data_IF_473200292302
#
_entry.id   IF_473200292302
#
_cell.length_a   1.000
_cell.length_b   1.000
_cell.length_c   1.000
_cell.angle_alpha   90.00
_cell.angle_beta   90.00
_cell.angle_gamma   90.00
#
_symmetry.space_group_name_H-M   'P 1'
#
loop_
_entity.id
_entity.type
_entity.pdbx_description
1 polymer ?
#
# COMPACT_ATOMS: atom_id res chain seq x y z
N UNK A 1 -2.30 -10.51 -56.05
CA UNK A 1 -1.27 -11.31 -56.10
C UNK A 1 0.61 -10.62 -56.45
N UNK A 2 1.25 -9.79 -56.20
CA UNK A 2 2.83 -9.55 -56.07
C UNK A 2 2.64 -7.99 -56.49
N UNK A 3 3.10 -6.68 -55.92
CA UNK A 3 4.02 -6.12 -56.58
C UNK A 3 4.88 -5.78 -55.32
N UNK A 4 6.28 -6.08 -55.19
CA UNK A 4 7.66 -5.44 -54.56
C UNK A 4 8.22 -5.35 -55.79
N UNK A 5 8.89 -3.85 -56.06
CA UNK A 5 9.89 -3.67 -55.86
C UNK A 5 10.03 -2.28 -55.95
N UNK A 6 10.68 -1.48 -55.40
CA UNK A 6 11.81 -0.35 -55.50
C UNK A 6 12.76 0.32 -54.07
N UNK A 7 13.96 -0.19 -54.40
CA UNK A 7 14.98 -0.43 -52.98
C UNK A 7 15.98 0.90 -54.33
N UNK A 8 16.25 1.83 -53.78
CA UNK A 8 17.58 2.66 -54.20
C UNK A 8 17.85 3.57 -53.47
N UNK A 9 18.21 3.88 -52.52
CA UNK A 9 19.98 4.28 -52.02
C UNK A 9 20.24 5.73 -52.76
N UNK A 10 20.57 6.63 -51.92
CA UNK A 10 21.29 7.61 -52.09
C UNK A 10 22.01 8.07 -50.59
N UNK A 11 23.09 7.92 -50.45
CA UNK A 11 23.88 8.63 -49.18
C UNK A 11 24.11 9.84 -49.15
N UNK A 12 24.39 10.65 -47.98
CA UNK A 12 25.05 11.48 -47.47
C UNK A 12 25.55 12.13 -46.39
N UNK A 13 26.44 11.28 -45.80
CA UNK A 13 27.43 11.98 -44.74
C UNK A 13 27.38 13.14 -45.08
N UNK A 14 27.51 14.39 -43.84
CA UNK A 14 28.28 15.54 -43.04
C UNK A 14 28.66 15.81 -42.10
N UNK A 15 30.05 15.23 -41.71
CA UNK A 15 30.38 16.04 -39.85
C UNK A 15 30.23 16.79 -40.25
N UNK A 16 30.12 17.68 -38.78
CA UNK A 16 30.84 19.02 -38.43
C UNK A 16 30.95 18.97 -36.95
N UNK A 17 31.90 18.98 -36.85
CA UNK A 17 31.78 19.32 -34.88
C UNK A 17 32.38 20.82 -34.68
N UNK A 18 31.97 21.32 -33.66
CA UNK A 18 32.09 22.01 -32.93
C UNK A 18 32.05 22.79 -32.01
N UNK A 19 32.74 22.95 -30.48
CA UNK A 19 33.69 23.05 -29.48
C UNK A 19 32.34 23.96 -28.53
N UNK A 20 32.72 23.23 -26.87
CA UNK A 20 32.68 23.90 -25.75
C UNK A 20 31.40 25.31 -25.38
N UNK A 21 31.19 24.97 -24.13
CA UNK A 21 31.30 25.54 -22.73
C UNK A 21 31.17 24.68 -21.99
N UNK A 22 31.90 24.68 -20.64
CA UNK A 22 31.42 24.11 -19.31
C UNK A 22 32.08 25.28 -18.72
N UNK A 23 31.48 25.50 -17.44
CA UNK A 23 31.72 26.66 -16.31
C UNK A 23 30.88 27.91 -16.11
N UNK A 24 30.27 28.34 -15.29
CA UNK A 24 30.56 28.98 -14.31
C UNK A 24 29.42 28.79 -13.21
N UNK A 25 30.01 28.42 -12.18
CA UNK A 25 29.59 28.22 -10.82
C UNK A 25 28.89 29.40 -10.41
N UNK A 26 27.72 29.47 -9.80
CA UNK A 26 27.21 30.49 -8.47
C UNK A 26 26.93 29.96 -7.47
N UNK A 27 27.64 30.05 -6.74
CA UNK A 27 27.32 30.10 -5.40
C UNK A 27 26.22 30.78 -4.81
N UNK A 28 25.25 30.00 -4.64
CA UNK A 28 23.92 30.81 -3.50
C UNK A 28 25.01 30.35 -1.69
N UNK A 29 25.00 31.82 -1.47
CA UNK A 29 25.49 31.87 -0.15
C UNK A 29 24.30 32.27 0.08
N UNK A 30 24.20 31.31 1.43
CA UNK A 30 23.10 31.52 2.57
C UNK A 30 23.31 32.60 3.37
N UNK A 31 22.88 34.05 3.01
CA UNK A 31 22.93 34.80 4.35
C UNK A 31 21.88 34.96 4.66
N UNK A 32 21.88 34.57 6.03
CA UNK A 32 20.97 34.63 7.33
C UNK A 32 20.81 36.25 7.30
N UNK A 33 20.06 36.91 7.31
CA UNK A 33 19.45 38.23 8.09
C UNK A 33 18.28 38.17 8.48
N UNK A 34 18.58 37.84 9.68
CA UNK A 34 17.51 38.03 10.62
C UNK A 34 17.15 39.55 10.94
N UNK A 35 16.02 39.95 10.00
CA UNK A 35 15.82 41.21 11.04
C UNK A 35 14.14 41.08 11.13
N UNK A 36 13.72 41.07 12.62
CA UNK A 36 12.66 41.47 12.91
C UNK A 36 12.18 42.82 12.85
N UNK A 37 11.21 43.57 12.07
CA UNK A 37 10.48 44.21 12.27
C UNK A 37 8.67 43.63 12.72
N UNK A 38 8.72 44.16 13.72
CA UNK A 38 7.34 44.28 14.43
C UNK A 38 6.29 45.24 13.66
N UNK A 39 5.10 44.74 13.16
CA UNK A 39 3.50 44.96 12.92
C UNK A 39 2.75 44.79 14.01
N UNK A 40 2.80 45.62 14.82
CA UNK A 40 1.54 45.73 16.12
C UNK A 40 0.40 45.58 15.03
N UNK A 41 -0.31 44.85 15.53
CA UNK A 41 -2.15 44.74 15.73
C UNK A 41 -2.72 43.69 16.94
N UNK A 42 -3.15 44.59 17.65
CA UNK A 42 -3.07 44.19 19.12
C UNK A 42 -4.17 43.64 19.22
N UNK A 43 -4.79 42.53 19.33
CA UNK A 43 -6.45 42.31 19.43
C UNK A 43 -5.93 40.90 21.37
N UNK A 44 -5.89 41.67 22.26
CA UNK A 44 -6.00 41.27 23.28
C UNK A 44 -7.49 40.66 23.60
N UNK A 45 -7.96 39.23 23.72
CA UNK A 45 -8.92 38.85 24.34
C UNK A 45 -8.15 38.07 25.79
N UNK A 46 -8.49 39.49 26.80
CA UNK A 46 -8.42 38.87 28.36
C UNK A 46 -10.05 38.09 28.78
N UNK A 47 -9.70 36.68 28.94
CA UNK A 47 -10.09 35.70 29.79
C UNK A 47 -9.70 35.48 30.72
N UNK A 48 -9.67 35.82 31.27
CA UNK A 48 -9.70 35.32 33.27
C UNK A 48 -10.34 34.00 33.46
N UNK A 49 -9.19 33.18 33.67
CA UNK A 49 -9.94 31.88 34.28
C UNK A 49 -9.51 32.04 35.77
N UNK A 50 -10.29 32.28 36.89
CA UNK A 50 -9.80 32.41 38.16
C UNK A 50 -9.60 30.90 38.26
N UNK A 51 -8.04 30.77 39.06
CA UNK A 51 -7.77 29.52 39.63
C UNK A 51 -8.08 29.30 41.20
N UNK A 52 -8.78 27.91 40.93
CA UNK A 52 -9.11 27.19 41.87
C UNK A 52 -8.78 25.85 42.17
N UNK A 53 -7.92 25.68 42.73
CA UNK A 53 -7.29 24.63 43.14
C UNK A 53 -8.12 23.68 43.94
N UNK A 54 -7.95 22.28 43.36
CA UNK A 54 -8.61 21.46 43.63
C UNK A 54 -8.10 20.14 43.20
N UNK A 55 -6.87 19.66 44.02
CA UNK A 55 -6.20 18.04 43.80
C UNK A 55 -6.82 17.28 43.29
N UNK A 56 -6.02 15.73 42.09
CA UNK A 56 -6.26 14.91 41.75
C UNK A 56 -7.65 13.94 41.50
N UNK A 57 -7.48 13.45 40.22
CA UNK A 57 -7.99 12.34 39.36
C UNK A 57 -7.93 12.78 37.92
N UNK A 58 -7.35 12.97 37.06
CA UNK A 58 -7.27 12.53 35.58
C UNK A 58 -6.19 13.00 34.62
N UNK A 59 -4.94 12.52 34.92
CA UNK A 59 -3.95 12.84 34.07
C UNK A 59 -3.65 12.02 32.62
N UNK A 60 -4.78 10.89 32.28
CA UNK A 60 -4.65 10.35 30.93
C UNK A 60 -5.83 11.31 29.98
N UNK A 61 -6.57 12.09 30.84
CA UNK A 61 -7.64 12.40 29.81
C UNK A 61 -7.09 14.29 29.05
N UNK A 62 -6.44 14.38 30.45
CA UNK A 62 -5.93 15.94 29.91
C UNK A 62 -4.13 16.01 28.88
N UNK A 63 -3.78 15.03 28.86
CA UNK A 63 -2.81 14.81 27.84
C UNK A 63 -3.28 14.64 26.68
N UNK A 64 -4.74 13.85 26.29
CA UNK A 64 -5.12 13.55 24.70
C UNK A 64 -5.86 14.79 24.68
N UNK A 65 -6.68 15.65 24.80
CA UNK A 65 -7.21 16.87 25.20
C UNK A 65 -6.50 18.44 24.53
N UNK A 66 -5.04 18.20 25.66
CA UNK A 66 -3.76 19.20 25.02
C UNK A 66 -3.52 18.53 23.45
N UNK A 67 -3.14 17.27 23.58
CA UNK A 67 -3.06 16.85 21.96
C UNK A 67 -3.60 16.84 20.71
N UNK A 68 -4.94 16.97 21.40
CA UNK A 68 -6.22 17.25 20.39
C UNK A 68 -6.33 18.75 19.93
N UNK A 69 -5.85 19.68 21.03
CA UNK A 69 -6.12 21.29 21.08
C UNK A 69 -4.71 21.53 19.84
N UNK A 70 -3.66 20.79 20.23
CA UNK A 70 -2.48 21.26 19.45
C UNK A 70 -2.46 21.01 18.13
N UNK A 71 -3.19 19.67 17.78
CA UNK A 71 -3.78 19.47 16.51
C UNK A 71 -4.34 20.43 15.59
N UNK A 72 -5.14 20.32 16.28
CA UNK A 72 -6.53 21.73 15.89
C UNK A 72 -5.70 23.34 15.52
N UNK A 73 -5.25 23.43 16.59
CA UNK A 73 -4.30 24.89 16.21
C UNK A 73 -3.08 24.77 14.98
N UNK A 74 -2.82 23.86 14.88
CA UNK A 74 -2.02 23.56 13.82
C UNK A 74 -3.03 23.42 12.28
N UNK A 75 -3.53 22.80 12.45
CA UNK A 75 -4.87 22.55 11.61
C UNK A 75 -5.20 23.91 11.00
N UNK A 76 -5.61 24.61 12.00
CA UNK A 76 -6.44 25.84 11.94
C UNK A 76 -5.59 27.01 11.28
N UNK A 77 -4.00 26.93 11.70
CA UNK A 77 -2.49 27.44 11.11
C UNK A 77 -2.85 27.44 9.53
N UNK A 78 -2.12 26.31 9.10
CA UNK A 78 -2.38 25.70 8.09
C UNK A 78 -3.91 26.09 6.88
N UNK A 79 -4.54 25.98 7.48
CA UNK A 79 -5.77 26.34 6.60
C UNK A 79 -6.07 27.89 6.48
N UNK A 80 -5.30 28.46 8.16
CA UNK A 80 -5.44 29.99 7.76
C UNK A 80 -4.30 30.50 6.59
N UNK A 81 -3.15 29.80 6.67
CA UNK A 81 -1.90 30.12 5.53
C UNK A 81 -2.28 29.75 4.20
N UNK A 82 -3.39 28.58 3.91
CA UNK A 82 -3.55 27.78 2.49
C UNK A 82 -4.96 29.22 2.27
N UNK A 83 -5.45 29.35 2.98
CA UNK A 83 -6.50 30.60 2.85
C UNK A 83 -6.09 31.85 2.26
N UNK A 84 -4.55 32.35 2.66
CA UNK A 84 -4.14 33.51 2.62
C UNK A 84 -3.28 33.41 1.19
N UNK A 85 -2.51 32.42 1.23
CA UNK A 85 -2.00 32.36 0.01
C UNK A 85 -3.75 31.94 -1.56
N UNK A 86 -4.44 31.39 -1.21
CA UNK A 86 -5.41 31.43 -2.22
C UNK A 86 -6.15 33.15 -2.58
N UNK A 87 -6.30 33.73 -0.91
CA UNK A 87 -6.84 35.22 -1.54
C UNK A 87 -5.96 35.77 -2.47
N UNK A 88 -4.48 35.47 -2.39
CA UNK A 88 -3.20 36.06 -3.33
C UNK A 88 -3.70 35.79 -5.30
N UNK A 89 -4.67 34.70 -5.33
CA UNK A 89 -4.98 34.31 -6.02
C UNK A 89 -6.15 35.37 -6.81
N UNK A 90 -6.86 35.70 -5.96
CA UNK A 90 -8.57 36.53 -6.35
C UNK A 90 -8.18 37.98 -7.34
N UNK A 91 -7.26 38.77 -6.63
CA UNK A 91 -6.48 39.89 -7.29
C UNK A 91 -6.73 39.53 -9.14
N UNK A 92 -5.66 38.16 -9.11
CA UNK A 92 -5.25 37.59 -10.42
C UNK A 92 -6.45 37.73 -11.06
N UNK A 93 -7.75 36.54 -10.39
CA UNK A 93 -8.59 36.44 -11.27
C UNK A 93 -9.73 37.60 -11.73
N UNK A 94 -9.80 38.93 -10.57
CA UNK A 94 -10.54 39.66 -10.66
C UNK A 94 -9.66 40.60 -12.02
N UNK A 95 -8.66 40.86 -12.25
CA UNK A 95 -8.04 41.27 -13.22
C UNK A 95 -7.81 40.61 -14.62
N UNK A 96 -7.95 38.97 -14.77
CA UNK A 96 -8.19 38.30 -15.91
C UNK A 96 -9.83 38.59 -16.42
N UNK A 97 -10.47 38.28 -15.35
CA UNK A 97 -11.89 38.89 -15.68
C UNK A 97 -12.11 39.83 -16.56
N UNK A 98 -12.03 41.22 -15.70
CA UNK A 98 -11.90 42.31 -16.39
C UNK A 98 -11.16 42.73 -18.17
N UNK A 99 -9.89 41.85 -17.84
CA UNK A 99 -9.62 42.08 -19.22
C UNK A 99 -10.06 41.31 -20.05
N UNK A 100 -10.74 40.45 -19.89
CA UNK A 100 -11.53 39.59 -20.97
C UNK A 100 -13.09 39.28 -21.22
N UNK A 101 -13.31 40.40 -20.56
CA UNK A 101 -15.02 40.67 -20.44
C UNK A 101 -15.60 39.71 -19.84
N UNK A 102 -15.31 38.85 -18.76
CA UNK A 102 -15.70 37.65 -18.42
C UNK A 102 -16.86 38.51 -17.53
N UNK A 103 -18.31 37.90 -17.27
CA UNK A 103 -19.07 38.36 -16.59
C UNK A 103 -19.78 37.14 -16.24
N UNK A 104 -20.11 37.06 -15.08
CA UNK A 104 -20.88 36.03 -14.14
C UNK A 104 -20.21 35.29 -13.37
N UNK A 105 -20.85 34.19 -13.17
CA UNK A 105 -20.08 32.66 -12.73
C UNK A 105 -19.22 31.51 -13.25
N UNK A 106 -18.64 32.19 -14.54
CA UNK A 106 -17.75 31.44 -15.07
C UNK A 106 -16.65 30.74 -14.25
N UNK A 107 -16.70 29.08 -14.14
CA UNK A 107 -15.65 28.55 -13.26
C UNK A 107 -14.56 28.67 -13.99
N UNK A 108 -13.38 28.84 -13.26
CA UNK A 108 -11.50 28.59 -12.91
C UNK A 108 -11.38 27.96 -14.34
N UNK A 109 -12.16 26.52 -14.61
CA UNK A 109 -11.78 25.97 -16.06
C UNK A 109 -11.94 26.66 -16.92
N UNK A 110 -13.25 27.23 -17.15
CA UNK A 110 -13.52 27.77 -18.36
C UNK A 110 -12.74 28.63 -19.04
N UNK A 111 -13.06 29.84 -17.45
CA UNK A 111 -11.85 30.96 -17.84
C UNK A 111 -10.24 30.41 -18.52
N UNK A 112 -10.04 29.63 -17.78
CA UNK A 112 -8.80 28.95 -18.45
C UNK A 112 -8.67 28.58 -19.98
N UNK A 113 -10.12 28.28 -20.23
CA UNK A 113 -9.98 27.55 -21.32
C UNK A 113 -10.61 28.92 -22.92
N UNK A 114 -11.22 29.82 -22.55
CA UNK A 114 -11.16 30.87 -22.69
C UNK A 114 -9.80 31.76 -23.49
N UNK A 115 -9.57 31.68 -22.13
CA UNK A 115 -7.43 32.40 -22.21
C UNK A 115 -6.93 31.66 -23.37
N UNK A 116 -6.69 30.41 -23.30
CA UNK A 116 -6.03 29.48 -24.27
C UNK A 116 -6.62 29.90 -25.91
N UNK A 117 -8.09 29.58 -26.10
CA UNK A 117 -8.56 30.11 -26.92
C UNK A 117 -8.11 31.48 -28.01
N UNK A 118 -8.16 32.49 -27.20
CA UNK A 118 -7.69 33.66 -27.37
C UNK A 118 -6.24 34.16 -27.85
N UNK A 119 -5.34 33.15 -27.29
CA UNK A 119 -4.08 33.20 -27.60
C UNK A 119 -3.54 32.30 -28.67
N UNK A 120 -4.08 31.10 -28.97
CA UNK A 120 -4.40 30.14 -29.86
C UNK A 120 -4.56 31.18 -31.70
N UNK A 121 -5.93 32.00 -31.04
CA UNK A 121 -6.24 32.83 -32.28
C UNK A 121 -5.20 33.53 -32.68
N UNK A 122 -4.57 34.24 -31.92
CA UNK A 122 -3.66 35.26 -32.19
C UNK A 122 -1.91 34.50 -32.47
N UNK A 123 -2.15 33.15 -32.64
CA UNK A 123 -0.90 32.80 -32.84
C UNK A 123 -0.11 32.18 -32.14
N UNK A 124 -0.80 32.05 -30.69
CA UNK A 124 0.69 32.04 -29.68
C UNK A 124 -0.04 30.40 -28.83
N UNK A 125 0.73 29.36 -29.39
CA UNK A 125 -0.23 28.28 -28.37
C UNK A 125 -0.05 28.35 -27.10
N UNK A 126 -0.42 27.74 -25.90
CA UNK A 126 -0.37 27.80 -24.38
C UNK A 126 -0.17 26.32 -24.25
N UNK A 127 1.10 25.99 -24.17
CA UNK A 127 1.32 24.67 -23.39
C UNK A 127 0.10 24.26 -22.12
N UNK A 128 -0.47 22.67 -22.15
CA UNK A 128 -0.88 22.61 -21.29
C UNK A 128 0.08 22.57 -19.57
N UNK A 129 -0.58 23.22 -18.61
CA UNK A 129 0.52 22.94 -17.21
C UNK A 129 0.46 21.79 -16.81
N UNK A 130 1.29 20.95 -16.76
CA UNK A 130 1.57 19.79 -16.05
C UNK A 130 2.12 20.23 -14.79
N UNK A 131 1.34 19.87 -13.48
CA UNK A 131 1.96 20.06 -12.13
C UNK A 131 3.19 18.59 -11.85
N UNK A 132 4.53 19.51 -11.70
CA UNK A 132 5.64 18.65 -10.91
C UNK A 132 4.79 17.85 -9.59
N UNK A 133 4.02 16.73 -10.58
CA UNK A 133 3.42 15.90 -9.12
C UNK A 133 4.90 15.01 -8.47
N UNK A 134 5.01 15.63 -6.99
CA UNK A 134 6.13 14.96 -6.56
C UNK A 134 5.14 12.78 -6.10
N UNK A 135 5.97 12.08 -7.17
CA UNK A 135 5.35 10.96 -6.91
C UNK A 135 5.33 9.95 -5.45
N UNK A 136 6.59 10.48 -4.95
CA UNK A 136 5.72 10.05 -3.03
C UNK A 136 4.97 10.93 -2.35
N UNK A 137 5.15 12.26 -2.41
CA UNK A 137 3.78 12.66 -1.69
C UNK A 137 2.34 12.72 -2.53
N UNK A 138 2.09 12.33 -3.55
CA UNK A 138 1.34 11.58 -4.41
C UNK A 138 0.38 10.37 -3.79
N UNK A 139 1.59 9.41 -3.78
CA UNK A 139 0.90 8.21 -3.08
C UNK A 139 0.79 8.03 -1.52
N UNK A 140 1.73 9.18 -0.50
CA UNK A 140 1.53 9.58 0.81
C UNK A 140 0.17 9.99 1.00
N UNK A 141 -0.16 10.94 0.05
CA UNK A 141 -1.70 11.79 0.32
C UNK A 141 -2.81 10.55 -0.10
N UNK A 142 -2.78 10.43 -1.70
CA UNK A 142 -3.73 8.85 -2.06
C UNK A 142 -3.65 7.96 -1.20
N UNK A 143 -3.21 7.24 -0.37
CA UNK A 143 -2.96 6.63 1.02
C UNK A 143 -4.14 6.97 1.78
N UNK A 144 -3.60 8.11 2.15
CA UNK A 144 -4.60 9.17 3.16
C UNK A 144 -6.03 9.11 2.69
N UNK A 145 -6.35 9.54 2.16
CA UNK A 145 -7.24 9.66 0.86
C UNK A 145 -8.60 8.90 1.08
N UNK A 146 -7.50 7.90 0.01
CA UNK A 146 -8.52 6.32 0.55
C UNK A 146 -9.14 5.94 1.73
N UNK A 147 -7.95 6.07 2.90
CA UNK A 147 -8.26 5.52 4.25
C UNK A 147 -9.42 6.14 4.66
N UNK A 148 -9.58 7.47 4.46
CA UNK A 148 -10.05 8.67 5.21
C UNK A 148 -11.93 8.47 4.41
N UNK A 149 -12.09 7.72 3.33
CA UNK A 149 -12.52 7.37 2.29
C UNK A 149 -13.24 6.29 2.89
N UNK A 150 -12.48 5.02 3.03
CA UNK A 150 -13.16 3.99 3.75
C UNK A 150 -13.28 4.11 4.76
N UNK A 151 -13.13 4.92 5.86
CA UNK A 151 -13.22 4.35 7.34
C UNK A 151 -14.38 5.43 7.52
N UNK A 152 -14.88 6.22 6.37
CA UNK A 152 -16.24 7.26 6.64
C UNK A 152 -17.72 6.25 5.96
N UNK A 153 -17.42 5.16 5.73
CA UNK A 153 -18.11 3.90 5.57
C UNK A 153 -18.54 3.47 4.07
N UNK A 154 -19.36 3.05 4.06
CA UNK A 154 -19.91 2.04 2.73
C UNK A 154 -19.83 3.57 1.95
N UNK A 155 -21.11 4.03 2.05
CA UNK A 155 -21.79 4.77 1.66
C UNK A 155 -20.84 5.87 0.87
N UNK A 156 -20.00 6.46 1.64
CA UNK A 156 -18.90 7.26 0.96
C UNK A 156 -18.12 6.62 0.48
N UNK A 157 -17.61 5.29 -0.11
CA UNK A 157 -16.72 4.23 -0.68
C UNK A 157 -17.40 4.35 -1.41
N UNK A 158 -18.58 3.65 -1.98
CA UNK A 158 -19.53 3.62 -3.28
C UNK A 158 -19.87 5.14 -3.97
N UNK A 159 -19.85 6.31 -3.39
CA UNK A 159 -20.05 7.38 -4.36
C UNK A 159 -18.67 7.93 -4.70
N UNK A 160 -17.62 7.93 -3.92
CA UNK A 160 -16.31 8.48 -4.39
C UNK A 160 -16.10 7.18 -5.47
N UNK A 161 -16.09 6.04 -5.54
CA UNK A 161 -16.03 4.74 -6.42
C UNK A 161 -16.43 5.09 -7.66
N UNK A 162 -17.83 5.40 -7.65
CA UNK A 162 -18.67 5.99 -8.97
C UNK A 162 -18.33 7.05 -9.37
N UNK A 163 -18.31 8.32 -8.72
CA UNK A 163 -17.46 9.89 -8.64
C UNK A 163 -16.30 9.44 -9.99
N UNK A 164 -14.73 8.92 -9.11
CA UNK A 164 -13.95 8.32 -10.35
C UNK A 164 -14.07 7.84 -11.24
N UNK A 165 -14.85 6.45 -11.45
CA UNK A 165 -15.16 5.63 -12.32
C UNK A 165 -16.08 6.57 -13.52
N UNK A 166 -16.07 7.44 -13.10
CA UNK A 166 -17.43 8.04 -14.08
C UNK A 166 -16.68 9.72 -14.95
N UNK A 167 -15.51 9.83 -14.20
CA UNK A 167 -14.89 10.88 -14.58
C UNK A 167 -14.14 10.67 -15.71
N UNK A 168 -13.35 9.66 -15.36
CA UNK A 168 -12.47 9.21 -17.17
C UNK A 168 -11.27 9.59 -17.29
N UNK A 169 -11.10 10.83 -16.63
CA UNK A 169 -9.57 11.36 -16.82
C UNK A 169 -8.82 11.68 -15.40
N UNK A 170 -8.81 10.37 -14.71
CA UNK A 170 -8.05 10.43 -13.56
C UNK A 170 -6.26 10.86 -13.44
N UNK A 171 -6.42 11.84 -12.53
CA UNK A 171 -4.65 12.20 -12.67
C UNK A 171 -4.03 11.16 -11.66
N UNK A 172 -2.41 10.76 -11.29
CA UNK A 172 -1.84 9.97 -11.07
C UNK A 172 -2.33 9.67 -9.48
N UNK A 173 -2.59 10.35 -8.45
CA UNK A 173 -3.25 10.78 -7.00
C UNK A 173 -4.53 9.91 -7.55
N UNK A 174 -5.23 10.28 -8.10
CA UNK A 174 -6.80 10.03 -8.26
C UNK A 174 -6.77 8.45 -8.59
N UNK A 175 -5.74 7.96 -9.69
CA UNK A 175 -5.72 6.81 -10.24
C UNK A 175 -5.27 5.59 -8.82
N UNK A 176 -4.24 6.36 -7.64
CA UNK A 176 -4.73 5.53 -6.80
C UNK A 176 -5.34 5.32 -5.88
N UNK A 177 -6.19 6.17 -5.11
CA UNK A 177 -7.38 6.72 -4.85
C UNK A 177 -8.08 5.49 -5.36
N UNK A 178 -8.04 5.42 -6.68
CA UNK A 178 -9.63 4.66 -7.18
C UNK A 178 -9.08 3.31 -7.23
N UNK A 179 -7.92 2.89 -7.35
CA UNK A 179 -7.59 1.23 -6.89
C UNK A 179 -7.69 1.22 -5.75
N UNK A 180 -7.77 1.55 -4.92
CA UNK A 180 -7.45 1.31 -3.47
C UNK A 180 -9.25 1.15 -3.02
N UNK A 181 -10.37 2.24 -3.77
CA UNK A 181 -11.40 1.23 -3.45
C UNK A 181 -11.86 0.53 -3.97
N UNK A 182 -11.29 0.62 -5.34
CA UNK A 182 -11.63 -0.79 -6.17
C UNK A 182 -11.84 -2.25 -5.49
N UNK A 183 -10.05 -2.48 -5.08
CA UNK A 183 -9.84 -3.38 -3.90
C UNK A 183 -10.22 -3.35 -2.53
N UNK A 184 -10.65 -2.47 -1.95
CA UNK A 184 -11.98 -2.29 -1.05
C UNK A 184 -13.04 -3.01 -1.01
N UNK A 185 -13.63 -2.26 -2.15
CA UNK A 185 -15.27 -2.57 -2.90
C UNK A 185 -15.04 -4.21 -3.02
N UNK A 186 -13.90 -5.22 -3.96
CA UNK A 186 -13.85 -6.18 -3.93
C UNK A 186 -13.35 -7.40 -3.34
N UNK A 187 -12.93 -6.89 -2.18
CA UNK A 187 -12.64 -7.79 -0.50
C UNK A 187 -14.20 -7.51 0.13
N UNK A 188 -14.56 -6.22 0.38
CA UNK A 188 -16.34 -5.96 0.79
C UNK A 188 -17.18 -7.35 -0.16
N UNK A 189 -17.20 -7.18 -1.20
CA UNK A 189 -17.93 -8.10 -2.20
C UNK A 189 -17.60 -9.86 -1.74
N UNK A 190 -16.27 -10.22 -1.66
CA UNK A 190 -15.92 -11.20 -1.13
C UNK A 190 -16.58 -11.66 0.20
N UNK A 191 -16.36 -10.48 1.18
CA UNK A 191 -16.54 -10.91 2.21
C UNK A 191 -18.03 -11.51 2.22
N UNK A 192 -19.31 -10.77 1.96
CA UNK A 192 -20.56 -11.50 1.61
C UNK A 192 -20.54 -12.11 1.37
N UNK A 193 -19.97 -12.77 0.55
CA UNK A 193 -20.09 -14.21 -0.85
C UNK A 193 -19.50 -15.29 0.56
N UNK A 194 -18.70 -15.31 1.12
CA UNK A 194 -18.03 -15.97 1.98
C UNK A 194 -18.98 -16.12 3.08
N UNK A 195 -19.44 -14.97 3.76
CA UNK A 195 -20.69 -15.40 5.23
C UNK A 195 -21.85 -15.78 4.29
N UNK A 196 -22.26 -15.54 2.79
CA UNK A 196 -23.61 -16.50 2.56
C UNK A 196 -23.32 -17.45 2.54
N UNK A 197 -21.91 -18.49 2.13
CA UNK A 197 -21.42 -19.58 1.92
C UNK A 197 -20.83 -20.52 3.86
N UNK A 198 -21.03 -19.57 4.30
CA UNK A 198 -21.34 -19.74 5.75
C UNK A 198 -19.60 -20.31 6.55
N UNK A 199 -18.86 -19.09 5.82
CA UNK A 199 -17.22 -19.57 6.36
C UNK A 199 -17.26 -18.33 6.43
N UNK A 200 -15.84 -17.71 7.05
CA UNK A 200 -15.19 -16.68 8.09
C UNK A 200 -14.73 -15.97 7.31
N UNK A 201 -15.41 -14.70 6.86
CA UNK A 201 -15.31 -13.65 5.66
C UNK A 201 -13.58 -12.97 6.25
N UNK A 202 -13.26 -13.23 7.75
CA UNK A 202 -12.32 -12.22 8.11
C UNK A 202 -11.18 -12.58 7.95
N UNK A 203 -10.95 -13.61 7.34
CA UNK A 203 -9.39 -14.66 6.49
C UNK A 203 -9.39 -13.87 5.64
N UNK A 204 -10.43 -12.96 4.33
CA UNK A 204 -9.77 -11.88 3.66
C UNK A 204 -8.77 -10.76 4.40
N UNK A 205 -8.99 -9.97 5.22
CA UNK A 205 -8.32 -9.62 5.99
C UNK A 205 -6.84 -9.92 6.63
N UNK A 206 -6.55 -11.34 6.89
CA UNK A 206 -5.81 -11.93 7.39
C UNK A 206 -4.57 -11.45 6.60
N UNK A 207 -3.44 -11.39 7.77
CA UNK A 207 -2.11 -11.00 6.59
C UNK A 207 -1.62 -11.65 5.83
N UNK A 208 -1.87 -13.24 6.85
CA UNK A 208 -0.98 -14.17 5.70
C UNK A 208 -1.94 -15.15 3.90
N UNK A 209 -3.27 -14.25 4.46
CA UNK A 209 -4.46 -14.54 3.36
C UNK A 209 -3.84 -13.48 1.99
N UNK A 210 -3.80 -11.92 2.64
CA UNK A 210 -3.17 -10.95 1.96
C UNK A 210 -1.51 -11.19 1.14
N UNK A 211 -0.86 -11.66 1.69
CA UNK A 211 0.54 -12.55 1.69
C UNK A 211 0.49 -13.08 0.34
N UNK A 212 -0.43 -14.16 0.49
CA UNK A 212 -0.61 -15.42 -1.07
C UNK A 212 -1.47 -14.41 -1.62
N UNK A 213 -2.25 -13.59 -1.54
CA UNK A 213 -3.15 -12.99 -2.84
C UNK A 213 -2.24 -12.09 -3.38
N UNK A 214 -1.41 -11.67 -3.01
CA UNK A 214 -0.44 -10.22 -3.38
C UNK A 214 -0.10 -11.23 -4.75
N UNK A 215 0.41 -12.49 -4.56
CA UNK A 215 1.17 -13.23 -5.52
C UNK A 215 0.35 -13.55 -6.87
N UNK A 216 -0.83 -13.00 -6.82
CA UNK A 216 -1.74 -13.45 -7.82
C UNK A 216 -1.87 -11.82 -8.33
N UNK A 217 -2.05 -12.04 -10.19
CA UNK A 217 -2.31 -11.00 -10.56
C UNK A 217 -3.74 -10.37 -10.80
N UNK A 218 -3.90 -9.11 -11.01
CA UNK A 218 -5.06 -8.67 -10.27
C UNK A 218 -6.12 -8.61 -11.03
N UNK A 219 -6.42 -9.31 -12.28
CA UNK A 219 -7.78 -9.73 -12.58
C UNK A 219 -8.69 -11.13 -11.96
N UNK A 220 -7.96 -11.74 -11.34
CA UNK A 220 -8.40 -13.26 -10.72
C UNK A 220 -8.80 -12.54 -9.49
N UNK A 221 -10.15 -12.55 -9.46
CA UNK A 221 -11.27 -12.57 -8.32
C UNK A 221 -10.53 -13.02 -6.92
N UNK A 222 -11.01 -12.27 -5.69
CA UNK A 222 -10.72 -12.62 -4.37
C UNK A 222 -11.55 -13.73 -4.12
N UNK A 223 -12.21 -14.06 -4.34
CA UNK A 223 -13.05 -15.10 -4.48
C UNK A 223 -12.40 -16.69 -4.97
N UNK A 224 -11.72 -16.65 -6.29
CA UNK A 224 -11.17 -17.87 -6.44
C UNK A 224 -9.64 -17.55 -5.93
N UNK A 225 -9.37 -16.33 -5.42
CA UNK A 225 -7.77 -16.80 -4.49
C UNK A 225 -8.15 -17.32 -3.10
N UNK A 226 -9.09 -16.89 -2.76
CA UNK A 226 -9.66 -17.45 -1.64
C UNK A 226 -9.84 -19.30 -1.41
N UNK A 227 -10.53 -19.88 -2.66
CA UNK A 227 -10.66 -20.87 -2.80
C UNK A 227 -9.21 -21.85 -3.50
N UNK A 228 -8.16 -21.18 -3.66
CA UNK A 228 -7.02 -21.41 -4.23
C UNK A 228 -6.05 -21.83 -2.50
N UNK A 229 -6.53 -20.40 -1.76
CA UNK A 229 -5.23 -20.63 -0.51
C UNK A 229 -6.26 -21.55 0.79
N UNK A 230 -7.83 -21.75 0.31
CA UNK A 230 -8.06 -23.45 1.17
C UNK A 230 -7.75 -24.27 0.84
N UNK A 231 -7.47 -24.32 -0.19
CA UNK A 231 -7.07 -25.76 -0.80
C UNK A 231 -5.75 -26.28 -0.34
N UNK A 232 -4.87 -24.91 -0.30
CA UNK A 232 -3.06 -25.05 0.16
C UNK A 232 -2.90 -25.26 1.55
N UNK A 233 -4.17 -24.27 2.63
CA UNK A 233 -3.72 -24.53 3.93
C UNK A 233 -5.19 -24.85 4.74
N UNK A 234 -6.76 -24.91 4.40
CA UNK A 234 -7.46 -25.87 4.85
C UNK A 234 -7.15 -27.04 4.97
N UNK A 235 -6.21 -27.74 4.07
CA UNK A 235 -6.14 -29.21 4.16
C UNK A 235 -5.12 -29.08 5.38
N UNK A 236 -4.37 -28.36 5.54
CA UNK A 236 -3.11 -28.47 6.71
C UNK A 236 -3.74 -28.50 8.41
N UNK A 237 -4.72 -27.35 8.58
CA UNK A 237 -5.68 -26.97 9.40
C UNK A 237 -6.45 -28.09 9.78
N UNK A 238 -7.07 -28.48 8.78
CA UNK A 238 -7.65 -30.15 8.85
C UNK A 238 -6.82 -31.13 8.96
N UNK A 239 -5.44 -31.31 8.40
CA UNK A 239 -5.05 -32.80 9.15
C UNK A 239 -4.55 -32.36 10.43
N UNK A 240 -4.00 -31.29 10.86
CA UNK A 240 -3.55 -30.59 12.50
C UNK A 240 -4.55 -31.12 13.31
N UNK A 241 -5.93 -29.99 12.90
CA UNK A 241 -7.02 -30.61 14.14
C UNK A 241 -7.75 -31.75 13.92
N UNK A 242 -7.00 -32.52 13.06
CA UNK A 242 -7.96 -34.32 13.13
C UNK A 242 -6.46 -35.55 12.80
N UNK A 243 -5.34 -34.51 13.59
CA UNK A 243 -4.04 -34.97 14.30
C UNK A 243 -3.35 -36.23 12.82
N UNK A 244 -3.55 -35.87 11.41
CA UNK A 244 -3.30 -36.50 10.45
C UNK A 244 -1.86 -36.29 9.76
N UNK A 245 -0.96 -37.10 10.04
CA UNK A 245 0.26 -37.10 9.20
C UNK A 245 0.34 -37.03 7.89
N UNK A 246 1.25 -36.57 7.65
CA UNK A 246 1.21 -36.63 5.74
C UNK A 246 1.74 -37.95 5.44
N UNK A 247 0.32 -38.75 4.96
CA UNK A 247 0.77 -40.29 4.29
C UNK A 247 1.64 -40.06 2.68
N UNK A 248 3.20 -39.77 2.93
CA UNK A 248 3.72 -39.37 1.94
C UNK A 248 5.08 -39.37 2.58
N UNK A 249 5.70 -39.86 3.41
CA UNK A 249 7.37 -39.71 3.32
C UNK A 249 8.09 -41.20 3.41
N UNK A 250 8.00 -41.87 3.00
CA UNK A 250 8.91 -43.26 3.30
C UNK A 250 10.32 -42.58 3.30
N UNK A 251 10.61 -42.09 4.49
CA UNK A 251 12.01 -42.10 4.96
C UNK A 251 12.01 -43.58 5.71
N UNK A 252 13.50 -44.12 4.70
CA UNK A 252 13.46 -45.35 5.63
C UNK A 252 13.91 -44.91 6.67
N UNK A 253 13.20 -45.51 8.06
CA UNK A 253 13.37 -45.26 9.07
C UNK A 253 14.58 -46.56 9.56
N UNK A 254 15.68 -46.60 8.59
CA UNK A 254 16.82 -47.01 9.90
C UNK A 254 16.99 -45.76 10.38
N UNK A 255 16.07 -45.99 11.88
CA UNK A 255 16.32 -45.28 12.83
C UNK A 255 17.18 -46.21 13.69
N UNK A 256 18.24 -45.28 13.71
CA UNK A 256 19.31 -45.24 14.47
C UNK A 256 18.59 -45.48 15.99
N UNK A 257 17.87 -46.67 16.35
CA UNK A 257 17.68 -47.03 17.74
C UNK A 257 18.94 -47.66 18.39
N UNK A 258 19.98 -47.13 18.56
CA UNK A 258 20.94 -47.27 19.51
C UNK A 258 20.68 -47.83 20.90
N UNK A 259 19.67 -48.74 21.02
CA UNK A 259 19.10 -48.97 22.15
C UNK A 259 18.57 -50.31 21.89
N UNK A 260 19.20 -51.55 23.28
CA UNK A 260 19.16 -52.98 23.59
C UNK A 260 17.05 -52.59 22.98
N UNK A 261 16.50 -53.37 22.17
CA UNK A 261 14.92 -53.25 22.27
C UNK A 261 14.90 -54.69 23.21
N UNK A 262 13.50 -54.71 23.85
CA UNK A 262 13.08 -55.88 24.78
C UNK A 262 12.22 -57.33 24.05
N UNK A 263 12.32 -56.92 22.87
CA UNK A 263 11.96 -58.03 21.64
C UNK A 263 12.36 -57.65 20.45
N UNK A 264 13.35 -59.14 19.85
CA UNK A 264 13.56 -59.10 18.47
C UNK A 264 12.27 -59.85 17.49
N UNK A 265 12.26 -59.66 16.22
CA UNK A 265 11.47 -60.52 15.24
C UNK A 265 12.69 -61.54 14.68
N UNK A 266 12.27 -62.46 13.85
CA UNK A 266 13.03 -63.63 13.26
C UNK A 266 13.54 -62.56 12.11
N UNK A 267 13.33 -62.03 11.54
CA UNK A 267 13.70 -61.22 10.23
C UNK A 267 15.32 -60.28 11.13
N UNK A 268 14.73 -59.57 12.27
CA UNK A 268 15.64 -58.50 12.79
C UNK A 268 16.96 -59.27 13.79
N UNK A 269 16.83 -60.88 13.98
CA UNK A 269 17.35 -61.43 14.39
C UNK A 269 19.01 -61.82 13.26
N UNK A 270 18.10 -62.25 11.96
CA UNK A 270 19.14 -62.55 10.94
C UNK A 270 19.94 -61.53 10.84
N UNK A 271 19.21 -60.09 11.05
CA UNK A 271 20.45 -58.84 10.43
C UNK A 271 21.16 -58.42 11.77
N UNK A 272 21.57 -59.02 12.85
CA UNK A 272 22.01 -59.37 13.84
C UNK A 272 23.68 -59.53 13.93
N UNK A 273 25.01 -59.12 14.00
CA UNK A 273 26.24 -59.55 13.74
C UNK A 273 26.63 -59.84 14.92
N UNK A 274 28.04 -60.63 14.55
CA UNK A 274 28.93 -61.05 16.08
C UNK A 274 29.21 -60.12 16.53
N UNK A 275 29.79 -58.85 15.87
CA UNK A 275 30.21 -57.29 16.77
C UNK A 275 29.00 -56.79 17.67
N UNK A 276 27.78 -57.00 17.30
CA UNK A 276 26.31 -56.63 17.83
C UNK A 276 26.20 -57.49 19.36
N UNK A 277 26.62 -59.05 19.24
CA UNK A 277 26.54 -59.84 20.76
C UNK A 277 27.91 -59.42 21.02
N UNK A 278 28.86 -58.96 20.83
CA UNK A 278 30.13 -58.71 21.35
C UNK A 278 30.10 -57.63 22.29
N UNK A 279 29.44 -56.57 21.80
CA UNK A 279 28.73 -54.85 22.40
C UNK A 279 28.01 -54.98 23.47
N UNK A 280 26.79 -55.73 23.02
CA UNK A 280 26.03 -56.01 23.88
C UNK A 280 25.78 -57.50 24.61
N UNK A 281 26.12 -57.66 25.63
CA UNK A 281 26.25 -59.36 25.99
C UNK A 281 24.49 -59.85 26.30
N UNK A 282 23.90 -58.94 26.88
CA UNK A 282 22.44 -58.99 27.46
C UNK A 282 21.58 -59.33 26.16
N UNK A 283 21.92 -59.16 25.02
CA UNK A 283 21.26 -59.38 23.76
C UNK A 283 21.03 -60.48 23.10
N UNK A 284 21.80 -61.41 23.58
CA UNK A 284 21.49 -62.76 23.49
C UNK A 284 20.83 -63.75 24.08
N UNK A 285 20.61 -63.26 25.81
CA UNK A 285 19.17 -63.39 26.45
C UNK A 285 17.89 -63.30 26.19
N UNK A 286 18.17 -61.62 25.15
CA UNK A 286 16.84 -60.97 24.80
C UNK A 286 16.21 -61.67 23.59
N UNK A 287 17.34 -62.42 22.61
CA UNK A 287 17.21 -63.26 20.97
C UNK A 287 16.62 -64.40 21.70
N UNK A 288 16.63 -64.91 22.85
CA UNK A 288 16.32 -66.31 23.22
C UNK A 288 15.20 -66.52 24.06
N UNK A 289 14.52 -65.35 24.70
CA UNK A 289 13.53 -65.10 25.17
C UNK A 289 12.42 -64.63 23.70
N UNK A 290 13.30 -64.00 22.80
CA UNK A 290 12.47 -63.69 21.89
C UNK A 290 11.72 -64.85 20.75
N UNK A 291 12.82 -65.75 20.78
CA UNK A 291 12.43 -67.04 19.59
C UNK A 291 11.38 -67.46 20.61
N UNK A 292 11.70 -67.92 22.13
CA UNK A 292 10.46 -68.61 22.71
C UNK A 292 9.29 -67.90 22.21
N UNK A 293 8.91 -66.68 21.94
CA UNK A 293 7.60 -66.27 21.54
C UNK A 293 7.28 -66.23 20.17
N UNK A 294 8.19 -66.39 19.66
CA UNK A 294 8.02 -66.81 17.92
C UNK A 294 7.09 -68.23 18.09
N UNK A 295 6.20 -68.06 17.61
CA UNK A 295 4.94 -69.03 17.33
C UNK A 295 4.26 -69.14 15.38
#
# INVERSE_FOLDING_TARGET
MFYDDEFNKEELNEDLEEEISEDEESEDVFEEETEDEDSEDEDIFEEEEEDSEEDNENNENESSNDFQRIIDRRIARERSKNEKKLAEYEPLLHTIKEAYGIEGDMSVSEINEKLKSFYEENGQSISDYKPRENKRDAEILAEAEARDIIEAGNDELLEEYNRLRNRGDLNYREQIVFNKLEGELAIKGAEIELSKSGKDPKILRDKDFMDFAGRYRNDISILDIYNDYERFFGREEEAEKKGYKPAGSVKDNKKDNKGIKDFYTPDEVDELTDEDFDKYPELLDIVNRSMEKWK
#
